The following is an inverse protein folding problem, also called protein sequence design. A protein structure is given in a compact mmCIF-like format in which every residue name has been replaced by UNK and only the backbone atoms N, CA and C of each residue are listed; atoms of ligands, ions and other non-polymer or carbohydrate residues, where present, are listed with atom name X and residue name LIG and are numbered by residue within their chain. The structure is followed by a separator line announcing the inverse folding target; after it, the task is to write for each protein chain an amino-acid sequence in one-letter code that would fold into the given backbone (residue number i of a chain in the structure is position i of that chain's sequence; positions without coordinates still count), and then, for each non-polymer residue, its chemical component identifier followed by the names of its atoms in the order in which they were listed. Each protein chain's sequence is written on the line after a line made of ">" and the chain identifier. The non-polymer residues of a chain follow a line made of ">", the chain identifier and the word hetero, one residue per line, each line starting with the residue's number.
data_IF_484863156394
#
_entry.id   IF_484863156394
#
_cell.length_a   1.000
_cell.length_b   1.000
_cell.length_c   1.000
_cell.angle_alpha   90.00
_cell.angle_beta   90.00
_cell.angle_gamma   90.00
#
_symmetry.space_group_name_H-M   'P 1'
#
loop_
_entity.id
_entity.type
_entity.pdbx_description
1 polymer ?
#
# COMPACT_ATOMS: atom_id res chain seq x y z
N UNK A 1 35.26 29.68 22.18
CA UNK A 1 36.01 29.65 20.56
C UNK A 1 37.01 28.45 21.05
N UNK A 2 35.78 27.41 20.35
CA UNK A 2 36.74 26.17 19.70
C UNK A 2 35.84 25.70 18.60
N UNK A 3 36.03 26.19 17.89
CA UNK A 3 35.19 25.59 16.58
C UNK A 3 36.61 25.09 16.03
N UNK A 4 36.22 23.80 15.44
CA UNK A 4 36.26 23.23 13.67
C UNK A 4 38.37 22.33 14.02
N UNK A 5 37.78 21.13 14.13
CA UNK A 5 38.21 20.17 13.67
C UNK A 5 37.01 18.76 13.42
N UNK A 6 36.14 18.62 12.37
CA UNK A 6 36.40 18.36 11.22
C UNK A 6 37.14 16.88 11.12
N UNK A 7 36.58 15.96 11.23
CA UNK A 7 36.87 14.62 10.93
C UNK A 7 35.82 14.33 9.43
N UNK A 8 36.40 15.25 8.05
CA UNK A 8 35.71 14.76 6.91
C UNK A 8 36.76 13.88 6.36
N UNK A 9 36.04 12.66 6.71
CA UNK A 9 36.83 11.11 5.70
C UNK A 9 35.89 11.57 4.43
N UNK A 10 36.22 11.84 3.17
CA UNK A 10 36.03 11.26 2.03
C UNK A 10 36.07 9.77 2.03
N UNK A 11 34.79 8.92 2.79
CA UNK A 11 34.62 7.48 2.09
C UNK A 11 33.68 7.90 1.29
N UNK A 12 33.64 7.26 0.25
CA UNK A 12 33.04 6.52 -1.02
C UNK A 12 32.28 5.87 -0.68
N UNK A 13 30.59 5.44 -0.69
CA UNK A 13 29.99 4.58 -1.11
C UNK A 13 29.56 3.87 0.05
N UNK A 14 29.87 3.77 1.67
CA UNK A 14 28.94 2.84 2.44
C UNK A 14 27.45 3.37 2.81
N UNK A 15 26.55 3.05 2.07
CA UNK A 15 24.61 3.51 2.44
C UNK A 15 25.01 2.92 4.19
N UNK A 16 24.35 3.80 4.51
CA UNK A 16 24.00 3.41 6.63
C UNK A 16 23.67 2.13 6.52
N UNK A 17 23.09 1.01 7.56
CA UNK A 17 22.76 -0.27 7.05
C UNK A 17 20.71 -0.23 6.78
N UNK A 18 20.23 1.07 7.15
CA UNK A 18 18.89 1.33 7.13
C UNK A 18 18.26 1.54 5.75
N UNK A 19 19.30 2.39 5.11
CA UNK A 19 18.94 2.38 3.97
C UNK A 19 19.11 1.33 2.85
N UNK A 20 20.01 0.27 3.39
CA UNK A 20 20.58 -1.10 2.37
C UNK A 20 19.14 -1.84 3.25
N UNK A 21 18.84 -1.58 4.13
CA UNK A 21 17.52 -2.59 4.49
C UNK A 21 15.95 -2.22 3.79
N UNK A 22 16.06 -0.97 4.00
CA UNK A 22 14.43 -0.18 2.83
C UNK A 22 14.95 -0.23 1.63
N UNK A 23 16.17 -0.57 1.05
CA UNK A 23 16.58 -0.40 -0.65
C UNK A 23 16.18 -1.99 -0.92
N UNK A 24 16.81 -2.84 -0.21
CA UNK A 24 16.50 -4.64 -0.09
C UNK A 24 15.04 -5.45 -0.09
N UNK A 25 14.42 -4.53 1.35
CA UNK A 25 12.96 -5.16 1.08
C UNK A 25 12.17 -4.21 0.21
N UNK A 26 12.88 -3.17 -0.04
CA UNK A 26 11.69 -2.38 -1.31
C UNK A 26 11.44 -3.29 -2.15
N UNK A 27 12.86 -3.26 -3.14
CA UNK A 27 13.33 -4.02 -4.01
C UNK A 27 12.53 -5.52 -4.19
N UNK A 28 12.40 -6.01 -3.09
CA UNK A 28 11.85 -7.56 -3.11
C UNK A 28 10.40 -7.52 -2.81
N UNK A 29 9.71 -6.44 -2.53
CA UNK A 29 8.34 -6.03 -2.30
C UNK A 29 8.11 -5.78 -3.52
N UNK A 30 8.81 -4.51 -4.65
CA UNK A 30 8.07 -4.41 -5.38
C UNK A 30 8.24 -5.62 -7.30
N UNK A 31 9.20 -6.52 -6.49
CA UNK A 31 9.16 -7.80 -7.32
C UNK A 31 8.39 -8.51 -7.17
N UNK A 32 7.85 -8.71 -6.33
CA UNK A 32 6.29 -9.16 -5.58
C UNK A 32 5.25 -8.17 -6.29
N UNK A 33 5.39 -6.79 -6.00
CA UNK A 33 4.29 -6.31 -7.07
C UNK A 33 4.07 -6.95 -8.03
N UNK A 34 5.53 -6.42 -8.88
CA UNK A 34 5.72 -7.11 -10.74
C UNK A 34 4.99 -8.50 -10.80
N UNK A 35 5.31 -9.11 -9.93
CA UNK A 35 4.35 -10.45 -10.16
C UNK A 35 3.08 -10.58 -9.91
N UNK A 36 2.42 -9.84 -9.26
CA UNK A 36 1.10 -9.43 -9.42
C UNK A 36 0.85 -8.68 -9.80
N UNK A 37 0.62 -7.87 -10.45
CA UNK A 37 0.25 -7.41 -12.00
C UNK A 37 0.54 -8.09 -12.73
N UNK A 38 1.63 -9.00 -13.41
CA UNK A 38 1.71 -9.48 -14.53
C UNK A 38 0.64 -10.92 -14.63
N UNK A 39 0.26 -11.31 -13.14
CA UNK A 39 -0.35 -12.87 -13.53
C UNK A 39 -1.90 -12.07 -13.05
N UNK A 40 -2.34 -11.35 -12.97
CA UNK A 40 -4.00 -10.14 -12.77
C UNK A 40 -4.49 -10.76 -14.41
N UNK A 41 -5.55 -11.02 -14.20
CA UNK A 41 -6.40 -11.23 -15.24
C UNK A 41 -7.39 -10.92 -15.52
N UNK A 42 -8.00 -9.88 -14.50
CA UNK A 42 -9.11 -8.78 -14.83
C UNK A 42 -8.47 -7.24 -14.55
N UNK A 43 -8.79 -6.15 -15.47
CA UNK A 43 -8.59 -4.96 -14.96
C UNK A 43 -8.89 -4.25 -13.27
N UNK A 44 -10.32 -5.49 -13.15
CA UNK A 44 -10.60 -4.89 -12.04
C UNK A 44 -9.91 -5.50 -10.71
N UNK A 45 -9.35 -5.76 -11.11
CA UNK A 45 -8.17 -6.27 -9.24
C UNK A 45 -6.81 -5.74 -9.82
N UNK A 46 -6.58 -4.75 -10.85
CA UNK A 46 -5.05 -4.08 -11.23
C UNK A 46 -4.76 -3.07 -9.88
N UNK A 47 -5.83 -2.35 -9.40
CA UNK A 47 -5.17 -1.49 -8.52
C UNK A 47 -4.90 -2.04 -7.13
N UNK A 48 -5.70 -3.18 -6.85
CA UNK A 48 -5.02 -3.89 -5.57
C UNK A 48 -3.75 -4.37 -6.00
N UNK A 49 -3.75 -5.95 -6.92
CA UNK A 49 -2.38 -6.05 -7.32
C UNK A 49 -0.98 -5.30 -7.27
N UNK A 50 -1.16 -4.11 -8.07
CA UNK A 50 -0.39 -3.02 -7.86
C UNK A 50 0.07 -2.49 -6.67
N UNK A 51 -0.56 -2.58 -5.55
CA UNK A 51 -0.40 -2.22 -4.46
C UNK A 51 0.95 -2.22 -3.61
N UNK A 52 1.88 -3.99 -3.85
CA UNK A 52 3.05 -3.98 -3.24
C UNK A 52 4.11 -3.15 -4.16
N UNK A 53 3.84 -2.44 -5.60
CA UNK A 53 4.81 -2.05 -6.17
C UNK A 53 4.84 -0.47 -5.61
N UNK A 54 3.72 0.04 -5.17
CA UNK A 54 3.37 1.02 -4.23
C UNK A 54 3.96 1.03 -3.04
N UNK A 55 3.86 0.32 -1.91
CA UNK A 55 4.92 -0.34 -0.93
C UNK A 55 6.27 -0.56 -1.06
N UNK A 56 6.90 -0.81 -1.89
CA UNK A 56 8.53 -1.14 -2.66
C UNK A 56 8.98 -0.03 -2.81
N UNK A 57 7.72 1.15 -3.99
CA UNK A 57 8.35 2.24 -4.22
C UNK A 57 8.32 3.24 -3.21
N UNK A 58 7.65 3.19 -2.38
CA UNK A 58 7.66 3.89 -0.70
C UNK A 58 8.98 3.84 -0.12
N UNK A 59 9.33 2.33 0.05
CA UNK A 59 10.41 1.70 0.74
C UNK A 59 11.99 2.71 0.38
N UNK A 60 11.89 2.04 -1.13
CA UNK A 60 12.94 2.35 -1.82
C UNK A 60 13.14 4.22 -1.58
N UNK A 61 11.82 4.83 -1.72
CA UNK A 61 12.07 6.58 -1.29
C UNK A 61 12.51 7.00 -0.09
N UNK A 62 12.05 5.82 0.88
CA UNK A 62 12.91 6.00 2.28
C UNK A 62 14.70 5.98 2.59
N UNK A 63 14.61 4.55 1.53
CA UNK A 63 16.37 4.65 1.60
C UNK A 63 17.30 5.82 1.14
N UNK A 64 16.28 6.30 -0.07
CA UNK A 64 16.80 7.67 -0.65
C UNK A 64 16.55 8.85 0.53
N UNK A 65 15.90 8.79 1.27
CA UNK A 65 15.88 9.98 2.54
C UNK A 65 16.81 9.77 3.55
N UNK A 66 17.11 8.38 3.54
CA UNK A 66 18.42 7.76 4.73
C UNK A 66 19.52 8.43 3.41
N UNK A 67 19.77 8.64 2.47
CA UNK A 67 20.99 8.41 1.88
C UNK A 67 21.22 10.51 1.72
N UNK A 68 20.35 10.91 1.66
CA UNK A 68 19.97 12.52 1.59
C UNK A 68 20.28 12.85 3.36
N UNK A 69 20.16 11.83 4.28
CA UNK A 69 20.62 12.92 5.77
C UNK A 69 19.26 13.27 6.39
N UNK A 70 18.19 12.98 5.22
CA UNK A 70 16.64 13.78 5.95
C UNK A 70 16.39 14.97 5.12
N UNK A 71 15.96 15.80 5.76
CA UNK A 71 15.59 17.31 5.76
C UNK A 71 14.17 16.93 4.84
N UNK A 72 13.42 18.50 4.17
CA UNK A 72 12.42 18.43 3.38
C UNK A 72 12.99 18.47 1.85
N UNK A 73 13.23 17.65 1.59
CA UNK A 73 13.58 17.25 0.04
C UNK A 73 12.43 16.95 -0.91
N UNK A 74 12.70 16.50 -2.30
CA UNK A 74 11.70 15.16 -2.77
C UNK A 74 11.30 14.30 -2.90
N UNK A 75 12.12 13.72 -2.08
CA UNK A 75 11.99 11.84 -1.51
C UNK A 75 11.11 12.35 -0.01
N UNK A 76 11.62 13.46 0.60
CA UNK A 76 10.27 13.44 2.19
C UNK A 76 9.17 14.07 1.68
N UNK A 77 8.89 14.45 0.26
CA UNK A 77 7.69 14.65 0.30
C UNK A 77 7.13 13.77 -0.47
N UNK A 78 7.78 12.94 -1.35
CA UNK A 78 7.37 12.11 -2.06
C UNK A 78 6.67 10.63 -0.75
N UNK A 79 7.62 10.15 0.17
CA UNK A 79 7.50 9.74 1.09
C UNK A 79 6.14 9.74 1.53
N UNK A 80 5.79 11.16 1.93
CA UNK A 80 4.97 11.68 2.64
C UNK A 80 3.38 11.47 2.11
N UNK A 81 3.73 11.98 0.41
CA UNK A 81 2.19 11.68 -0.20
C UNK A 81 2.15 10.34 -0.66
N UNK A 82 3.23 9.51 -0.51
CA UNK A 82 2.58 7.93 -0.72
C UNK A 82 2.11 7.56 0.00
N UNK A 83 2.83 7.50 1.59
CA UNK A 83 1.99 7.11 2.92
C UNK A 83 1.02 7.70 3.50
N UNK A 84 0.62 8.75 3.30
CA UNK A 84 -0.48 9.45 3.67
C UNK A 84 -1.52 9.90 2.78
N UNK A 85 -1.95 10.77 2.11
CA UNK A 85 -2.75 11.15 1.38
C UNK A 85 -3.26 9.79 0.01
N UNK A 86 -2.16 9.08 -0.15
CA UNK A 86 -2.02 7.77 -1.31
C UNK A 86 -2.83 6.78 -1.02
N UNK A 87 -1.95 6.32 -0.28
CA UNK A 87 -2.66 4.86 0.29
C UNK A 87 -4.32 5.09 1.18
N UNK A 88 -4.44 5.91 1.28
CA UNK A 88 -5.83 6.25 2.24
C UNK A 88 -6.88 6.43 1.04
N UNK A 89 -6.62 6.54 -0.29
CA UNK A 89 -7.46 6.27 -1.15
C UNK A 89 -7.01 4.96 -2.08
N UNK A 90 -6.26 4.88 -2.46
CA UNK A 90 -5.55 3.74 -3.30
C UNK A 90 -6.05 2.78 -2.40
N UNK A 91 -5.97 1.88 -1.50
CA UNK A 91 -6.47 0.81 -0.66
C UNK A 91 -7.93 0.53 -1.00
N UNK A 92 -8.64 1.61 -0.30
CA UNK A 92 -10.06 1.63 -0.44
C UNK A 92 -10.66 1.58 -1.79
N UNK A 93 -10.38 2.31 -2.57
CA UNK A 93 -10.57 2.30 -4.30
C UNK A 93 -10.09 0.82 -5.08
N UNK A 94 -9.19 0.29 -4.66
CA UNK A 94 -8.64 -1.49 -5.25
C UNK A 94 -9.70 -1.71 -4.61
N UNK A 95 -9.81 -1.90 -3.41
CA UNK A 95 -11.19 -3.22 -2.53
C UNK A 95 -12.16 -2.92 -3.19
N UNK A 96 -13.12 -1.78 -3.58
CA UNK A 96 -14.00 -1.42 -4.31
C UNK A 96 -14.29 -1.80 -5.53
N UNK A 97 -12.96 -1.89 -6.38
CA UNK A 97 -12.75 -2.43 -7.45
C UNK A 97 -13.38 -4.12 -8.04
N UNK A 98 -12.27 -4.65 -7.19
CA UNK A 98 -12.25 -5.72 -6.42
C UNK A 98 -13.59 -6.40 -5.84
N UNK A 99 -14.57 -5.64 -5.67
CA UNK A 99 -15.23 -6.47 -4.54
C UNK A 99 -16.54 -6.79 -5.56
N UNK A 100 -17.15 -7.69 -5.09
CA UNK A 100 -18.53 -8.22 -5.48
C UNK A 100 -19.80 -7.57 -4.72
N UNK A 101 -20.52 -7.34 -5.66
CA UNK A 101 -22.03 -6.55 -6.11
C UNK A 101 -22.20 -6.07 -4.24
N UNK A 102 -22.52 -6.84 -3.53
CA UNK A 102 -23.22 -7.08 -2.05
C UNK A 102 -22.02 -6.43 -1.04
N UNK A 103 -21.06 -5.93 -1.16
CA UNK A 103 -19.81 -4.87 -0.99
C UNK A 103 -20.06 -3.48 -1.22
N UNK A 104 -20.47 -3.67 -2.12
CA UNK A 104 -19.96 -2.34 -2.97
C UNK A 104 -20.73 -0.79 -2.21
N UNK A 105 -21.98 -0.97 -1.77
CA UNK A 105 -22.54 0.11 -0.73
C UNK A 105 -21.74 0.75 0.01
N UNK A 106 -20.76 -0.07 0.95
CA UNK A 106 -20.33 0.38 2.37
C UNK A 106 -18.94 0.67 1.90
N UNK A 107 -18.48 0.10 0.59
CA UNK A 107 -17.18 0.41 -0.13
C UNK A 107 -17.18 1.75 -0.40
N UNK A 108 -18.03 2.07 -1.12
CA UNK A 108 -17.84 3.71 -1.34
C UNK A 108 -18.28 4.31 -0.24
N UNK A 109 -18.65 4.05 1.08
CA UNK A 109 -18.80 5.29 1.91
C UNK A 109 -17.46 5.09 2.66
N UNK A 110 -16.65 3.81 2.59
CA UNK A 110 -15.70 3.73 3.25
C UNK A 110 -14.50 4.49 1.70
N UNK A 111 -13.91 4.47 1.01
CA UNK A 111 -13.81 5.27 0.06
C UNK A 111 -13.68 6.64 0.11
N UNK A 112 -15.16 7.36 0.55
CA UNK A 112 -15.54 8.61 0.87
C UNK A 112 -14.84 8.91 1.95
N UNK A 113 -14.85 8.11 3.21
CA UNK A 113 -13.95 8.75 4.21
C UNK A 113 -12.07 8.85 4.02
N UNK A 114 -11.94 7.92 2.98
CA UNK A 114 -10.19 7.83 2.32
C UNK A 114 -9.88 9.19 1.64
N UNK A 115 -10.91 9.51 0.52
CA UNK A 115 -10.95 10.78 -0.21
C UNK A 115 -10.86 11.75 0.80
N UNK A 116 -11.92 11.87 1.87
CA UNK A 116 -11.64 12.73 2.93
C UNK A 116 -10.77 12.94 3.78
N UNK A 117 -10.24 12.36 4.67
CA UNK A 117 -9.12 11.99 4.67
C UNK A 117 -7.82 12.26 4.18
N UNK A 118 -7.94 11.72 2.93
CA UNK A 118 -6.65 12.16 1.81
C UNK A 118 -6.51 13.97 1.85
N UNK A 119 -7.77 14.22 1.27
CA UNK A 119 -7.92 15.93 1.11
C UNK A 119 -7.61 16.56 2.23
N UNK A 120 -7.64 16.11 3.58
CA UNK A 120 -6.75 16.97 4.77
C UNK A 120 -5.57 16.59 5.26
N UNK A 121 -5.22 15.37 5.07
CA UNK A 121 -3.70 15.16 4.78
C UNK A 121 -2.56 15.77 3.56
N UNK A 122 -3.69 15.69 2.53
CA UNK A 122 -2.84 16.82 1.29
C UNK A 122 -2.89 18.11 1.51
N UNK A 123 -3.86 19.01 2.23
CA UNK A 123 -3.75 20.11 2.96
C UNK A 123 -2.84 20.51 3.30
N UNK A 124 -2.61 19.46 4.80
CA UNK A 124 -1.39 19.70 5.76
C UNK A 124 0.10 20.02 4.86
N UNK A 125 0.04 18.91 3.94
CA UNK A 125 1.35 18.46 3.22
C UNK A 125 1.58 19.62 2.40
N UNK A 126 0.18 20.57 1.74
CA UNK A 126 0.64 21.91 1.27
C UNK A 126 1.16 23.06 1.81
N UNK A 127 0.40 23.16 3.42
CA UNK A 127 0.09 23.99 3.82
C UNK A 127 1.21 24.46 4.99
N UNK A 128 1.64 22.94 5.13
CA UNK A 128 2.97 22.89 6.22
C UNK A 128 4.09 22.65 5.92
N UNK A 129 5.55 22.48 7.23
CA UNK A 129 6.20 22.08 6.46
C UNK A 129 6.26 20.26 6.37
N UNK A 130 6.99 19.58 6.02
CA UNK A 130 6.97 18.42 5.51
C UNK A 130 8.48 18.01 5.69
N UNK A 131 9.02 17.42 7.08
CA UNK A 131 10.61 17.19 7.41
C UNK A 131 10.96 15.48 7.95
N UNK A 132 11.77 15.22 7.76
CA UNK A 132 12.20 13.80 7.85
C UNK A 132 13.68 14.13 9.00
N UNK A 133 13.48 13.36 9.77
CA UNK A 133 14.84 13.75 11.01
C UNK A 133 15.38 12.54 11.05
N UNK A 134 16.33 12.22 10.80
CA UNK A 134 17.29 11.14 11.24
C UNK A 134 17.10 10.31 12.91
N UNK A 135 16.29 9.75 13.33
CA UNK A 135 16.51 9.53 15.29
C UNK A 135 17.22 8.42 14.76
N UNK A 136 18.58 7.95 15.42
CA UNK A 136 18.99 6.91 15.72
C UNK A 136 18.79 5.61 14.36
N UNK A 137 18.54 4.91 14.49
CA UNK A 137 17.77 3.74 13.88
C UNK A 137 16.55 4.12 13.17
N UNK A 138 15.95 5.44 12.98
CA UNK A 138 14.60 5.30 12.41
C UNK A 138 14.47 6.89 11.86
N UNK A 139 13.36 6.97 10.79
CA UNK A 139 13.51 8.25 10.27
C UNK A 139 11.85 8.75 10.67
N UNK A 140 11.87 10.01 11.69
CA UNK A 140 11.08 10.26 12.34
C UNK A 140 10.53 11.30 10.91
N UNK A 141 9.07 11.54 10.65
CA UNK A 141 8.65 12.47 9.90
C UNK A 141 7.53 13.24 10.63
N UNK A 142 7.96 15.20 10.54
CA UNK A 142 6.48 15.75 10.62
C UNK A 142 6.12 16.48 9.73
N UNK A 143 5.11 16.11 9.92
CA UNK A 143 3.66 17.12 8.88
C UNK A 143 2.74 18.16 9.76
N UNK A 144 2.00 18.89 9.08
CA UNK A 144 0.95 19.64 9.98
C UNK A 144 0.43 19.29 9.35
N UNK A 145 -0.85 18.28 10.68
CA UNK A 145 -1.73 17.64 10.63
C UNK A 145 -2.77 18.23 11.80
N UNK A 146 -3.72 18.39 11.55
CA UNK A 146 -4.94 19.38 12.60
C UNK A 146 -5.89 17.99 13.27
N UNK A 147 -6.00 17.58 14.30
CA UNK A 147 -6.89 17.05 14.76
C UNK A 147 -6.40 15.39 14.54
N UNK A 148 -5.39 15.18 14.92
CA UNK A 148 -4.19 13.69 14.54
C UNK A 148 -5.20 12.57 14.71
N UNK A 149 -6.12 12.32 15.78
CA UNK A 149 -7.01 10.99 15.97
C UNK A 149 -8.26 11.04 15.30
N UNK A 150 -8.28 12.07 15.15
CA UNK A 150 -9.45 12.08 13.55
C UNK A 150 -8.85 11.49 12.24
N UNK A 151 -7.80 11.94 11.88
CA UNK A 151 -7.41 11.99 10.55
C UNK A 151 -6.95 10.18 10.72
N UNK A 152 -6.22 9.80 11.94
CA UNK A 152 -5.39 8.20 11.76
C UNK A 152 -6.96 7.35 11.97
N UNK A 153 -7.91 7.83 12.83
CA UNK A 153 -9.40 6.98 12.87
C UNK A 153 -9.78 7.04 11.43
N UNK A 154 -10.02 7.79 10.68
CA UNK A 154 -10.47 8.15 9.45
C UNK A 154 -9.80 6.91 8.03
N UNK A 155 -8.09 7.18 8.68
CA UNK A 155 -7.25 6.34 7.35
C UNK A 155 -7.44 4.87 7.84
N UNK A 156 -7.28 4.58 9.01
CA UNK A 156 -7.66 3.00 8.99
C UNK A 156 -9.31 2.87 8.85
N UNK A 157 -9.93 3.61 9.23
CA UNK A 157 -11.15 2.95 8.59
C UNK A 157 -11.32 3.11 7.35
N UNK A 158 -10.65 3.43 6.48
CA UNK A 158 -10.74 3.63 5.07
C UNK A 158 -10.06 2.41 4.04
N UNK A 159 -8.79 2.35 5.13
CA UNK A 159 -7.56 1.12 4.55
C UNK A 159 -8.19 0.23 5.53
N UNK A 160 -7.88 -0.64 6.64
CA UNK A 160 -8.37 -1.57 7.11
C UNK A 160 -9.66 -1.86 7.41
N UNK A 161 -10.49 -0.75 7.57
CA UNK A 161 -12.09 -1.55 7.04
C UNK A 161 -12.89 -1.56 5.55
N UNK A 162 -11.97 -0.80 4.99
CA UNK A 162 -12.24 -1.77 3.26
C UNK A 162 -11.80 -3.20 3.10
N UNK A 163 -10.85 -3.23 3.74
CA UNK A 163 -10.44 -4.76 3.47
C UNK A 163 -11.03 -5.91 4.18
N UNK A 164 -11.22 -5.44 5.05
CA UNK A 164 -12.26 -6.24 6.38
C UNK A 164 -13.65 -6.69 6.00
N UNK A 165 -14.32 -5.86 5.23
CA UNK A 165 -15.58 -5.62 4.78
C UNK A 165 -15.63 -5.73 2.90
N UNK A 166 -14.41 -6.49 2.20
CA UNK A 166 -14.29 -6.75 1.27
C UNK A 166 -15.34 -7.49 0.84
N UNK A 167 -15.66 -8.74 1.79
CA UNK A 167 -16.05 -9.77 1.49
C UNK A 167 -15.53 -10.90 0.70
N UNK A 168 -14.17 -10.90 0.63
CA UNK A 168 -13.04 -11.77 0.04
C UNK A 168 -12.80 -12.44 1.63
N UNK A 169 -12.16 -13.18 1.78
CA UNK A 169 -11.54 -13.89 2.95
C UNK A 169 -10.04 -13.73 3.23
N UNK A 170 -9.66 -13.98 1.95
CA UNK A 170 -8.18 -13.24 1.53
C UNK A 170 -8.09 -11.94 1.99
N UNK A 171 -8.49 -11.18 1.45
CA UNK A 171 -8.84 -9.36 2.00
C UNK A 171 -8.50 -9.02 3.10
N UNK A 172 -10.03 -9.58 3.89
CA UNK A 172 -10.40 -10.24 5.33
C UNK A 172 -8.62 -10.43 6.02
N UNK A 173 -7.90 -11.62 5.57
CA UNK A 173 -7.11 -11.92 5.54
C UNK A 173 -5.79 -10.58 6.09
N UNK A 174 -5.45 -10.05 4.90
CA UNK A 174 -4.95 -8.80 4.58
C UNK A 174 -5.10 -7.80 5.38
N UNK A 175 -6.61 -7.49 5.74
CA UNK A 175 -6.56 -6.69 6.79
C UNK A 175 -6.19 -6.67 7.89
N UNK A 176 -7.01 -7.73 8.87
CA UNK A 176 -6.10 -8.28 10.16
C UNK A 176 -4.58 -8.15 10.51
N UNK A 177 -3.85 -8.56 8.75
CA UNK A 177 -2.47 -8.52 8.85
C UNK A 177 -2.21 -6.99 9.57
N UNK A 178 -3.03 -6.41 8.39
CA UNK A 178 -2.51 -5.00 8.15
C UNK A 178 -2.75 -3.94 9.74
N UNK A 179 -4.33 -4.42 9.97
CA UNK A 179 -4.19 -3.91 11.83
C UNK A 179 -3.24 -4.16 12.91
N UNK A 180 -3.23 -5.72 12.54
CA UNK A 180 -1.86 -6.45 13.72
C UNK A 180 -0.45 -5.03 13.70
N UNK A 181 -0.68 -5.33 12.26
CA UNK A 181 1.05 -4.39 11.81
C UNK A 181 0.62 -2.92 12.03
N UNK A 182 -0.29 -2.07 11.72
CA UNK A 182 -0.45 -0.77 12.11
C UNK A 182 -0.40 -0.87 13.79
N UNK A 183 -0.83 -1.93 14.61
CA UNK A 183 -0.74 -1.76 16.30
C UNK A 183 0.67 -2.35 16.63
N UNK A 184 1.40 -2.95 16.04
CA UNK A 184 2.81 -3.10 16.50
C UNK A 184 3.74 -2.57 16.02
N UNK A 185 3.78 -1.37 14.96
CA UNK A 185 4.32 -0.30 14.66
C UNK A 185 4.05 0.82 15.73
N UNK A 186 2.92 0.52 16.07
CA UNK A 186 2.60 1.62 16.84
C UNK A 186 2.74 1.47 18.54
N UNK A 187 2.82 0.06 18.85
CA UNK A 187 3.52 -0.42 20.16
C UNK A 187 5.29 0.04 19.72
N UNK A 188 5.84 -0.32 18.90
CA UNK A 188 7.58 -0.54 18.53
C UNK A 188 8.20 0.72 18.62
N UNK A 189 7.18 1.72 17.70
CA UNK A 189 7.35 3.43 17.89
C UNK A 189 8.37 3.89 18.56
N UNK A 190 8.24 3.40 19.83
CA UNK A 190 9.94 3.79 20.92
C UNK A 190 11.02 2.98 20.66
N UNK A 191 10.85 1.64 20.34
CA UNK A 191 11.83 0.88 20.12
C UNK A 191 12.92 1.05 18.87
N UNK A 192 12.93 2.18 18.25
CA UNK A 192 13.42 2.86 16.83
C UNK A 192 13.84 1.50 15.60
N UNK A 193 12.67 0.37 15.59
CA UNK A 193 13.08 -0.45 14.52
C UNK A 193 12.63 -0.46 13.25
N UNK A 194 13.10 0.35 12.40
CA UNK A 194 12.39 0.53 10.85
C UNK A 194 11.83 -1.19 10.54
N UNK A 195 12.67 -1.99 10.59
CA UNK A 195 12.87 -3.27 10.46
C UNK A 195 11.11 -4.00 10.39
N UNK A 196 10.30 -3.56 11.64
CA UNK A 196 9.24 -4.15 11.59
C UNK A 196 8.17 -3.68 10.83
N UNK A 197 7.59 -2.46 9.71
CA UNK A 197 7.17 -2.08 8.63
C UNK A 197 7.57 -2.65 7.45
N UNK A 198 9.05 -2.93 6.92
CA UNK A 198 9.29 -3.50 6.11
C UNK A 198 8.54 -5.05 5.91
N UNK A 199 9.19 -5.54 7.39
CA UNK A 199 8.65 -7.20 6.91
C UNK A 199 7.05 -7.33 7.12
N UNK A 200 6.76 -6.41 7.56
CA UNK A 200 4.63 -6.18 7.54
C UNK A 200 4.31 -5.87 6.00
N UNK A 201 4.96 -5.05 5.97
CA UNK A 201 4.74 -5.06 3.97
C UNK A 201 5.14 -5.97 3.21
N UNK A 202 6.34 -6.42 3.25
CA UNK A 202 7.19 -8.37 2.62
C UNK A 202 5.52 -9.31 2.77
N UNK A 203 5.20 -9.10 4.28
CA UNK A 203 4.00 -9.81 4.36
C UNK A 203 3.36 -10.14 3.50
N UNK A 204 2.27 -8.46 3.98
CA UNK A 204 0.90 -8.35 3.42
C UNK A 204 1.37 -8.66 1.43
N UNK A 205 2.77 -8.25 1.23
CA UNK A 205 2.72 -8.26 -0.37
C UNK A 205 2.84 -9.45 -1.08
N UNK A 206 3.01 -11.00 -0.05
CA UNK A 206 3.28 -12.09 -0.41
C UNK A 206 1.60 -12.96 -0.30
N UNK A 207 0.72 -12.31 0.96
CA UNK A 207 -0.67 -12.36 0.95
C UNK A 207 -1.36 -12.37 -0.36
N UNK A 208 -1.10 -10.97 -0.87
CA UNK A 208 -1.60 -10.16 -1.90
C UNK A 208 -1.47 -10.87 -3.12
N UNK A 209 0.26 -11.71 -3.24
CA UNK A 209 0.18 -12.50 -4.88
C UNK A 209 -0.50 -14.08 -4.46
N UNK A 210 -0.66 -14.37 -3.16
CA UNK A 210 -1.34 -15.54 -3.22
C UNK A 210 -3.07 -14.98 -3.37
N UNK A 211 -3.36 -14.15 -2.84
CA UNK A 211 -5.13 -13.87 -3.39
C UNK A 211 -4.79 -13.26 -5.15
N UNK A 212 -3.89 -12.80 -6.00
CA UNK A 212 -3.52 -12.65 -7.03
C UNK A 212 -3.65 -14.23 -7.62
N UNK A 213 -3.20 -15.00 -7.23
CA UNK A 213 -3.07 -16.26 -7.79
C UNK A 213 -4.11 -17.25 -7.87
N UNK A 214 -4.79 -16.94 -6.39
CA UNK A 214 -6.12 -18.01 -6.57
C UNK A 214 -7.07 -17.16 -7.19
N UNK A 215 -7.27 -15.90 -7.62
CA UNK A 215 -8.55 -15.36 -8.25
C UNK A 215 -7.92 -15.64 -10.21
N UNK A 216 -6.58 -15.88 -10.37
CA UNK A 216 -6.52 -16.54 -11.63
C UNK A 216 -6.75 -17.97 -12.03
N UNK A 217 -7.14 -19.07 -10.73
CA UNK A 217 -7.23 -20.36 -10.66
C UNK A 217 -8.60 -20.52 -10.85
N UNK A 218 -9.39 -19.25 -10.71
CA UNK A 218 -11.01 -19.52 -10.90
C UNK A 218 -11.64 -19.60 -12.30
N UNK A 219 -11.73 -21.10 -12.74
CA UNK A 219 -11.95 -21.10 -14.07
C UNK A 219 -13.43 -19.57 -13.99
N UNK A 220 -13.36 -19.03 -15.90
CA UNK A 220 -13.88 -18.25 -16.53
C UNK A 220 -15.32 -19.32 -16.07
N UNK A 221 -16.99 -19.02 -15.27
CA UNK A 221 -17.66 -19.47 -16.02
C UNK A 221 -17.62 -19.54 -17.43
N UNK A 222 -18.26 -20.49 -18.22
CA UNK A 222 -18.22 -20.56 -19.49
C UNK A 222 -19.52 -19.75 -19.85
N UNK A 223 -19.52 -19.21 -21.11
CA UNK A 223 -20.88 -18.42 -21.32
C UNK A 223 -21.91 -19.09 -21.79
N UNK A 224 -23.07 -18.89 -21.01
CA UNK A 224 -24.08 -19.64 -20.50
C UNK A 224 -24.41 -20.21 -22.11
N UNK A 225 -24.47 -21.37 -22.47
CA UNK A 225 -24.81 -22.31 -23.40
C UNK A 225 -26.12 -21.73 -23.76
N UNK A 226 -26.20 -21.26 -25.01
CA UNK A 226 -27.83 -21.03 -25.40
C UNK A 226 -28.59 -22.26 -25.74
N UNK A 227 -29.97 -22.49 -25.13
CA UNK A 227 -30.27 -23.87 -25.73
C UNK A 227 -30.32 -24.02 -26.83
N UNK A 228 -29.44 -24.66 -27.68
CA UNK A 228 -29.57 -25.23 -28.76
C UNK A 228 -31.25 -25.15 -29.51
N UNK A 229 -31.36 -24.07 -30.02
CA UNK A 229 -32.87 -24.31 -30.71
C UNK A 229 -33.23 -25.61 -31.73
N UNK A 230 -33.94 -26.04 -31.17
CA UNK A 230 -34.10 -27.52 -31.89
C UNK A 230 -34.75 -27.74 -33.44
N UNK A 231 -33.71 -27.47 -34.01
CA UNK A 231 -33.99 -27.38 -35.37
C UNK A 231 -34.76 -28.54 -35.68
N UNK A 232 -35.73 -28.93 -35.54
CA UNK A 232 -36.82 -29.80 -36.29
C UNK A 232 -36.51 -30.48 -37.64
N UNK A 233 -35.88 -30.97 -37.95
CA UNK A 233 -35.94 -31.86 -39.49
C UNK A 233 -37.35 -32.43 -39.99
N UNK A 234 -38.02 -31.38 -40.46
CA UNK A 234 -38.94 -32.01 -41.05
C UNK A 234 -38.28 -32.41 -42.35
N UNK A 235 -37.50 -33.80 -42.58
CA UNK A 235 -37.26 -34.65 -43.20
C UNK A 235 -38.91 -35.34 -43.98
N UNK A 236 -39.22 -34.54 -45.28
CA UNK A 236 -40.07 -35.31 -46.23
C UNK A 236 -40.32 -36.95 -46.17
N UNK A 237 -41.66 -37.24 -46.13
CA UNK A 237 -41.78 -38.66 -46.56
C UNK A 237 -43.24 -38.63 -46.77
N UNK A 238 -44.07 -39.08 -48.18
CA UNK A 238 -45.01 -39.24 -48.63
C UNK A 238 -46.16 -38.07 -48.60
#
# INVERSE_FOLDING_TARGET
>A
MAALMRDSRPDGGAMCWSATADLVAGAGVAAVGVACVALVRSARDLPLAALPLLLGAHQIVEAVVWSSGGGSGAATVAWAVIALPMLAVWVPAGVLCAAPPSARARLVVLLGVGVATAGLLGRGLVTGPVTAEIRGHTVGYTVAVSHPVLLVTGYLLATVGSLLLSGDRRLTVLGILAAVGASVCWALWRLEFISTWCAFAALCSVVLLGWVRARRRRPSSPPARYPAAEYRHSGRDD
#
